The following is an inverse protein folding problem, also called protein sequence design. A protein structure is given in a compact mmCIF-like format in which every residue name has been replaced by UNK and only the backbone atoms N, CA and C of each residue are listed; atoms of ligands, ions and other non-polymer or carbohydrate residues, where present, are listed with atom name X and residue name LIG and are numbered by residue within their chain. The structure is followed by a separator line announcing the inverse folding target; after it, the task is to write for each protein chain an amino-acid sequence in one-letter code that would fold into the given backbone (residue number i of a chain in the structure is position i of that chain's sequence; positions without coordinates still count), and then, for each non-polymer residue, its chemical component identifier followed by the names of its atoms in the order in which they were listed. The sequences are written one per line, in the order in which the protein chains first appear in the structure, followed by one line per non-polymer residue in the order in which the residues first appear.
data_IF_971874171285
#
_entry.id   IF_971874171285
#
_cell.length_a   1.000
_cell.length_b   1.000
_cell.length_c   1.000
_cell.angle_alpha   90.00
_cell.angle_beta   90.00
_cell.angle_gamma   90.00
#
_symmetry.space_group_name_H-M   'P 1'
#
loop_
_entity.id
_entity.type
_entity.pdbx_description
1 polymer ?
#
# COMPACT_ATOMS: atom_id res chain seq x y z
N UNK A 1 11.51 18.05 5.71
CA UNK A 1 11.12 17.99 4.86
C UNK A 1 9.16 17.08 4.12
N UNK A 2 8.68 17.31 3.96
CA UNK A 2 7.57 16.35 3.66
C UNK A 2 7.49 14.77 3.08
N UNK A 3 7.96 13.81 3.19
CA UNK A 3 8.38 12.45 2.29
C UNK A 3 7.31 12.53 1.69
N UNK A 4 7.65 13.27 0.53
CA UNK A 4 6.85 13.23 -0.59
C UNK A 4 6.73 11.40 -0.64
N UNK A 5 5.38 11.06 -1.16
CA UNK A 5 5.07 9.63 -1.29
C UNK A 5 4.85 9.83 -2.98
N UNK A 6 5.40 10.12 -4.29
CA UNK A 6 5.36 9.56 -5.39
C UNK A 6 4.05 9.10 -6.19
N UNK A 7 4.08 8.02 -5.71
CA UNK A 7 3.47 7.08 -5.94
C UNK A 7 2.56 6.82 -4.86
N UNK A 8 1.16 6.58 -5.57
CA UNK A 8 -0.52 6.24 -5.21
C UNK A 8 -0.75 4.70 -5.71
N UNK A 9 -1.44 4.08 -5.15
CA UNK A 9 -1.82 2.88 -5.39
C UNK A 9 -3.28 2.81 -5.28
N UNK A 10 -4.11 3.05 -6.38
CA UNK A 10 -5.47 2.74 -6.14
C UNK A 10 -6.02 1.16 -6.16
N UNK A 11 -6.80 1.07 -5.31
CA UNK A 11 -6.97 -0.09 -5.11
C UNK A 11 -6.47 -1.64 -4.39
N UNK A 12 -5.25 -0.93 -3.38
CA UNK A 12 -4.44 -1.50 -3.13
C UNK A 12 -5.09 -2.68 -1.65
N UNK A 13 -6.22 -2.32 -1.67
CA UNK A 13 -7.47 -3.64 -0.92
C UNK A 13 -7.43 -4.78 -1.67
N UNK A 14 -7.04 -4.63 -3.24
CA UNK A 14 -7.39 -5.93 -4.15
C UNK A 14 -5.94 -6.82 -3.99
N UNK A 15 -6.08 -7.86 -4.69
CA UNK A 15 -5.19 -8.83 -4.99
C UNK A 15 -3.67 -7.86 -5.78
N UNK A 16 -3.77 -7.50 -7.16
CA UNK A 16 -2.58 -7.05 -7.43
C UNK A 16 -2.39 -5.52 -7.19
N UNK A 17 -3.15 -4.86 -5.91
CA UNK A 17 -2.80 -3.64 -5.80
C UNK A 17 -2.02 -3.97 -4.24
N UNK A 18 -2.31 -4.84 -3.52
CA UNK A 18 -1.67 -5.66 -2.23
C UNK A 18 0.11 -5.90 -2.92
N UNK A 19 0.15 -6.67 -4.13
CA UNK A 19 1.46 -7.01 -4.53
C UNK A 19 2.12 -5.52 -4.97
N UNK A 20 1.59 -4.77 -5.81
CA UNK A 20 1.99 -3.66 -6.37
C UNK A 20 3.06 -3.61 -4.78
N UNK A 21 1.92 -2.90 -3.44
CA UNK A 21 2.30 -2.37 -2.08
C UNK A 21 3.48 -3.40 -1.88
N UNK A 22 3.54 -4.33 -1.95
CA UNK A 22 4.80 -5.49 -1.32
C UNK A 22 5.77 -5.20 -2.32
N UNK A 23 5.80 -4.88 -3.20
CA UNK A 23 7.26 -4.87 -4.28
C UNK A 23 7.82 -3.39 -3.78
N UNK A 24 6.63 -2.17 -3.66
CA UNK A 24 7.03 -0.57 -3.45
C UNK A 24 7.63 -0.32 -2.03
N UNK A 25 7.32 -1.68 -1.38
CA UNK A 25 7.73 -1.61 0.07
C UNK A 25 9.58 -2.15 -0.06
N UNK A 26 9.89 -3.68 -0.95
CA UNK A 26 10.75 -4.50 -0.91
C UNK A 26 11.97 -3.22 -1.64
N UNK A 27 11.34 -2.56 -2.85
CA UNK A 27 12.39 -1.63 -3.27
C UNK A 27 12.93 0.08 -2.66
N UNK A 28 11.69 -0.05 -1.16
CA UNK A 28 11.88 0.97 -0.27
C UNK A 28 11.40 2.24 -1.20
N UNK A 29 10.43 1.88 -1.98
CA UNK A 29 9.92 3.32 -2.48
C UNK A 29 8.62 4.07 -1.75
N UNK A 30 8.56 5.02 -1.34
CA UNK A 30 7.55 5.81 -0.42
C UNK A 30 6.37 5.57 -1.02
N UNK A 31 5.00 5.25 -0.58
CA UNK A 31 4.07 5.24 -1.17
C UNK A 31 2.57 5.53 -0.50
N UNK A 32 1.55 5.59 -1.47
CA UNK A 32 0.14 6.07 -0.57
C UNK A 32 -0.59 4.95 -1.19
N UNK A 33 -0.83 3.63 0.24
CA UNK A 33 -2.18 2.96 0.09
C UNK A 33 -3.29 3.73 -0.47
N UNK A 34 -4.19 3.41 -1.51
CA UNK A 34 -5.84 4.16 -1.34
C UNK A 34 -6.82 2.78 -1.77
N UNK A 35 -8.11 3.11 -1.08
CA UNK A 35 -9.17 1.74 -0.81
C UNK A 35 -10.40 2.62 -1.38
N UNK A 36 -11.58 1.88 -1.45
CA UNK A 36 -13.07 2.58 -0.94
C UNK A 36 -13.31 1.95 0.55
N UNK A 37 -12.74 1.47 1.43
CA UNK A 37 -13.26 0.93 2.76
C UNK A 37 -11.53 0.56 3.22
N UNK A 38 -11.49 1.90 4.65
CA UNK A 38 -10.82 1.49 5.73
C UNK A 38 -10.49 0.39 5.41
N UNK A 39 -11.04 -0.19 6.18
CA UNK A 39 -11.00 -1.47 7.20
C UNK A 39 -10.69 -2.02 6.26
N UNK A 40 -11.20 -2.51 4.78
CA UNK A 40 -10.62 -3.41 4.20
C UNK A 40 -9.19 -3.29 4.24
N UNK A 41 -8.83 -2.04 3.58
CA UNK A 41 -7.28 -1.63 2.86
C UNK A 41 -6.80 -1.73 4.41
N UNK A 42 -7.44 -1.52 5.83
CA UNK A 42 -6.10 -1.53 6.84
C UNK A 42 -6.09 -3.08 6.98
N UNK A 43 -6.96 -4.04 6.62
CA UNK A 43 -6.89 -5.35 6.84
C UNK A 43 -5.83 -6.02 6.20
N UNK A 44 -6.11 -5.65 4.64
CA UNK A 44 -5.28 -5.89 3.75
C UNK A 44 -3.56 -5.66 3.40
N UNK A 45 -3.44 -4.46 3.84
CA UNK A 45 -2.35 -3.92 4.47
C UNK A 45 -1.53 -5.03 5.42
N UNK A 46 -2.16 -4.41 6.75
CA UNK A 46 -1.44 -5.29 7.59
C UNK A 46 -1.27 -7.13 7.66
N UNK A 47 -1.96 -7.59 6.84
CA UNK A 47 -2.12 -8.96 7.04
C UNK A 47 -1.22 -9.88 5.66
N UNK A 48 -0.39 -8.67 5.14
CA UNK A 48 -0.01 -9.08 4.15
C UNK A 48 1.17 -8.54 3.56
N UNK A 49 1.04 -7.28 3.92
CA UNK A 49 1.85 -6.30 3.58
C UNK A 49 3.21 -5.88 4.61
N UNK A 50 4.23 -6.44 4.92
CA UNK A 50 5.10 -6.96 6.01
C UNK A 50 5.73 -5.28 6.33
N UNK A 51 5.45 -5.09 7.80
CA UNK A 51 6.08 -4.01 8.04
C UNK A 51 5.58 -2.61 7.69
N UNK A 52 4.10 -2.51 7.96
CA UNK A 52 3.33 -1.35 7.59
C UNK A 52 2.35 -1.35 8.60
#
# INVERSE_FOLDING_TARGET
MSAKKPVIVYGASGYTGRLVCEYLREYNIPFVAAGRSAEKLNAAMKANVAGI
#
